data_IF_846946940475
#
_entry.id   IF_846946940475
#
_cell.length_a   1.000
_cell.length_b   1.000
_cell.length_c   1.000
_cell.angle_alpha   90.00
_cell.angle_beta   90.00
_cell.angle_gamma   90.00
#
_symmetry.space_group_name_H-M   'P 1'
#
loop_
_entity.id
_entity.type
_entity.pdbx_description
1 polymer ?
#
# COMPACT_ATOMS: atom_id res chain seq x y z
N UNK A 1 -13.27 1.02 -46.46
CA UNK A 1 -12.68 1.29 -45.30
C UNK A 1 -13.27 2.94 -45.23
N UNK A 2 -13.72 3.66 -44.74
CA UNK A 2 -14.37 4.76 -44.49
C UNK A 2 -12.99 5.29 -43.01
N UNK A 3 -12.33 6.37 -44.18
CA UNK A 3 -11.52 7.11 -42.63
C UNK A 3 -12.63 8.36 -41.94
N UNK A 4 -12.03 8.35 -40.68
CA UNK A 4 -12.75 9.11 -39.84
C UNK A 4 -12.60 10.57 -40.29
N UNK A 5 -13.33 11.41 -40.39
CA UNK A 5 -13.57 12.51 -40.70
C UNK A 5 -13.27 13.70 -39.82
N UNK A 6 -12.28 14.20 -39.30
CA UNK A 6 -12.27 15.35 -38.74
C UNK A 6 -12.68 16.39 -39.04
N UNK A 7 -14.17 16.68 -38.25
CA UNK A 7 -14.64 17.76 -38.31
C UNK A 7 -13.95 19.02 -37.68
N UNK A 8 -13.31 20.17 -38.40
CA UNK A 8 -12.53 21.23 -37.78
C UNK A 8 -13.55 22.06 -37.18
N UNK A 9 -13.82 21.79 -36.03
CA UNK A 9 -14.31 22.42 -34.90
C UNK A 9 -13.76 24.13 -35.17
N UNK A 10 -14.59 24.99 -35.62
CA UNK A 10 -13.99 26.11 -35.57
C UNK A 10 -14.38 26.87 -34.04
N UNK A 11 -13.12 26.42 -33.00
CA UNK A 11 -12.56 27.61 -31.70
C UNK A 11 -13.00 28.71 -32.03
N UNK A 12 -13.69 29.49 -31.46
CA UNK A 12 -14.08 30.63 -31.32
C UNK A 12 -13.73 31.00 -29.68
N UNK A 13 -12.82 31.85 -29.07
CA UNK A 13 -12.83 32.50 -27.62
C UNK A 13 -14.01 33.24 -27.68
N UNK A 14 -15.09 32.71 -26.53
CA UNK A 14 -15.98 33.27 -26.39
C UNK A 14 -15.56 34.71 -25.31
N UNK A 15 -16.30 35.85 -25.21
CA UNK A 15 -15.84 37.33 -24.22
C UNK A 15 -17.16 36.96 -23.30
N UNK A 16 -18.04 37.08 -23.38
CA UNK A 16 -19.39 37.13 -22.45
C UNK A 16 -19.23 36.15 -21.42
N UNK A 17 -19.35 36.92 -19.94
CA UNK A 17 -19.58 35.26 -19.01
C UNK A 17 -20.87 34.55 -19.35
N UNK A 18 -21.92 35.00 -18.85
CA UNK A 18 -23.18 34.05 -19.48
C UNK A 18 -23.07 32.99 -20.61
N UNK A 19 -22.21 33.56 -21.77
CA UNK A 19 -22.52 33.02 -22.83
C UNK A 19 -21.21 31.66 -22.20
N UNK A 20 -20.50 32.60 -22.17
CA UNK A 20 -19.13 30.70 -21.39
C UNK A 20 -19.79 30.18 -20.26
N UNK A 21 -20.74 30.58 -19.49
CA UNK A 21 -21.48 29.28 -18.22
C UNK A 21 -22.57 29.00 -19.08
N UNK A 22 -22.78 29.26 -20.13
CA UNK A 22 -24.00 28.22 -21.11
C UNK A 22 -23.49 27.25 -21.47
N UNK A 23 -22.11 27.82 -22.46
CA UNK A 23 -21.18 26.76 -23.19
C UNK A 23 -20.95 25.42 -22.66
N UNK A 24 -19.96 25.65 -21.35
CA UNK A 24 -19.76 25.09 -20.65
C UNK A 24 -20.83 23.84 -19.80
N UNK A 25 -22.01 24.59 -19.66
CA UNK A 25 -23.12 24.00 -18.69
C UNK A 25 -23.98 22.43 -20.06
N UNK A 26 -23.66 23.11 -20.96
CA UNK A 26 -24.12 22.29 -22.38
C UNK A 26 -22.98 20.94 -22.83
N UNK A 27 -21.67 21.90 -22.80
CA UNK A 27 -20.57 20.96 -23.12
C UNK A 27 -20.49 19.52 -22.39
N UNK A 28 -20.88 20.06 -20.52
CA UNK A 28 -20.46 19.24 -19.43
C UNK A 28 -21.82 18.50 -19.73
N UNK A 29 -23.03 18.69 -20.09
CA UNK A 29 -24.07 17.88 -20.23
C UNK A 29 -23.57 16.89 -21.06
N UNK A 30 -23.37 17.24 -22.12
CA UNK A 30 -23.19 16.62 -23.70
C UNK A 30 -22.27 15.34 -23.41
N UNK A 31 -20.93 15.90 -22.22
CA UNK A 31 -20.04 14.41 -21.68
C UNK A 31 -20.72 13.85 -21.00
N UNK A 32 -20.94 13.92 -20.07
CA UNK A 32 -22.13 13.86 -19.05
C UNK A 32 -23.30 12.21 -19.61
N UNK A 33 -23.76 12.48 -20.81
CA UNK A 33 -24.86 12.33 -21.27
C UNK A 33 -24.20 10.94 -21.95
N UNK A 34 -22.53 11.13 -22.97
CA UNK A 34 -21.53 10.43 -23.43
C UNK A 34 -21.40 9.75 -22.37
N UNK A 35 -20.67 9.80 -21.80
CA UNK A 35 -19.67 8.89 -20.64
C UNK A 35 -20.07 8.69 -18.90
N UNK A 36 -21.20 9.27 -18.92
CA UNK A 36 -22.08 9.32 -17.12
C UNK A 36 -21.73 10.10 -16.92
N UNK A 37 -22.86 9.85 -15.49
CA UNK A 37 -22.83 11.37 -14.65
C UNK A 37 -21.84 11.41 -13.67
N UNK A 38 -20.65 11.27 -13.55
CA UNK A 38 -19.52 11.10 -13.15
C UNK A 38 -17.97 11.32 -13.86
N UNK A 39 -18.63 11.84 -14.83
CA UNK A 39 -17.16 11.86 -15.60
C UNK A 39 -16.32 13.38 -15.29
N UNK A 40 -17.69 14.43 -14.97
CA UNK A 40 -17.24 15.69 -14.22
C UNK A 40 -17.42 15.99 -13.14
N UNK A 41 -15.85 16.14 -12.51
CA UNK A 41 -16.53 16.57 -11.07
C UNK A 41 -15.93 18.23 -11.00
N UNK A 42 -16.77 19.11 -10.24
CA UNK A 42 -16.87 20.22 -9.70
C UNK A 42 -16.19 20.39 -8.52
N UNK A 43 -15.86 21.05 -7.71
CA UNK A 43 -14.70 21.34 -6.48
C UNK A 43 -15.62 20.69 -5.44
N UNK A 44 -16.97 20.95 -5.29
CA UNK A 44 -17.77 20.37 -4.11
C UNK A 44 -18.28 18.68 -4.16
N UNK A 45 -18.34 18.08 -5.95
CA UNK A 45 -17.76 16.92 -5.99
C UNK A 45 -16.93 16.40 -5.70
N UNK A 46 -15.54 16.63 -5.82
CA UNK A 46 -14.47 16.27 -5.57
C UNK A 46 -14.14 16.25 -3.83
N UNK A 47 -14.40 17.17 -3.12
CA UNK A 47 -14.35 17.19 -1.49
C UNK A 47 -15.40 16.27 -0.71
N UNK A 48 -16.95 15.80 -1.53
CA UNK A 48 -17.06 14.55 -1.57
C UNK A 48 -16.34 13.25 -1.47
N UNK A 49 -15.44 13.55 -2.19
CA UNK A 49 -15.06 12.04 -2.28
C UNK A 49 -13.82 11.53 -0.90
N UNK A 50 -14.43 11.58 0.01
CA UNK A 50 -13.34 10.74 1.28
C UNK A 50 -12.64 9.27 0.37
N UNK A 51 -11.97 9.66 0.31
CA UNK A 51 -11.01 8.20 -0.15
C UNK A 51 -11.07 7.16 0.76
N UNK A 52 -11.78 6.22 1.20
CA UNK A 52 -11.72 5.15 1.80
C UNK A 52 -10.63 4.12 1.87
N UNK A 53 -10.09 3.74 2.97
CA UNK A 53 -9.01 3.29 3.43
C UNK A 53 -9.38 1.60 3.69
N UNK A 54 -8.05 0.89 3.02
CA UNK A 54 -7.77 -0.35 3.56
C UNK A 54 -6.68 -0.35 4.87
N UNK A 55 -7.25 -1.01 5.60
CA UNK A 55 -6.06 -0.87 7.24
C UNK A 55 -5.07 -1.66 6.74
N UNK A 56 -3.48 -1.39 7.04
CA UNK A 56 -2.11 -1.98 6.83
C UNK A 56 -2.10 -3.11 7.98
N UNK A 57 -2.78 -3.44 8.95
CA UNK A 57 -2.57 -4.38 10.03
C UNK A 57 -1.36 -3.28 10.92
N UNK A 58 -0.57 -2.20 10.71
CA UNK A 58 -0.08 -1.25 11.61
C UNK A 58 -0.35 -0.26 11.55
N UNK A 59 -1.02 0.25 12.89
CA UNK A 59 -1.34 1.24 12.97
C UNK A 59 -0.54 2.52 12.42
N UNK A 60 0.47 2.52 12.86
CA UNK A 60 1.87 3.38 13.14
C UNK A 60 1.82 3.84 11.43
N UNK A 61 1.49 2.84 10.55
CA UNK A 61 1.52 2.95 8.77
C UNK A 61 0.19 3.93 8.96
N UNK A 62 -1.04 3.13 8.95
CA UNK A 62 -2.01 3.63 8.92
C UNK A 62 -2.16 5.04 9.36
N UNK A 63 -1.73 5.52 10.20
CA UNK A 63 -1.25 6.98 10.59
C UNK A 63 -0.01 7.56 9.73
N UNK A 64 1.25 7.13 9.21
CA UNK A 64 1.59 7.54 8.13
C UNK A 64 0.93 8.53 6.89
N UNK A 65 0.30 7.23 6.39
CA UNK A 65 -0.65 7.26 5.23
C UNK A 65 -1.50 8.31 5.52
N UNK A 66 -2.05 8.37 6.62
CA UNK A 66 -2.90 9.93 7.19
C UNK A 66 -4.37 9.50 6.74
N UNK A 67 -5.01 8.30 6.32
CA UNK A 67 -6.29 8.30 5.98
C UNK A 67 -6.97 6.98 6.54
N UNK A 68 -6.01 6.53 7.31
CA UNK A 68 -6.65 5.23 8.12
C UNK A 68 -5.76 3.52 7.47
N UNK A 69 -5.24 3.95 6.29
CA UNK A 69 -4.46 2.74 5.98
C UNK A 69 -4.20 3.32 4.00
N UNK A 70 -4.17 1.94 3.59
CA UNK A 70 -4.02 1.90 2.06
C UNK A 70 -5.19 2.94 1.19
N UNK A 71 -5.15 3.65 0.61
CA UNK A 71 -6.08 4.03 0.10
C UNK A 71 -6.96 3.21 -1.10
N UNK A 72 -8.14 2.40 -1.07
CA UNK A 72 -8.75 1.90 -2.07
C UNK A 72 -9.01 2.61 -3.33
N UNK A 73 -8.95 1.21 -4.34
CA UNK A 73 -9.45 1.64 -5.81
C UNK A 73 -7.70 2.22 -6.15
N UNK A 74 -6.19 2.00 -5.47
CA UNK A 74 -4.71 2.55 -5.74
C UNK A 74 -3.97 1.16 -6.24
N UNK A 75 -2.76 2.14 -6.62
CA UNK A 75 -1.72 1.02 -6.62
C UNK A 75 -0.59 1.44 -5.12
N UNK A 76 0.05 0.70 -4.87
CA UNK A 76 0.96 0.75 -3.37
C UNK A 76 2.42 0.20 -3.77
N UNK A 77 3.16 0.91 -3.90
CA UNK A 77 4.35 0.17 -3.91
C UNK A 77 5.13 -0.03 -2.31
N UNK A 78 5.67 -1.45 -1.96
CA UNK A 78 6.67 -1.56 -0.78
C UNK A 78 7.85 -2.25 -1.49
N UNK A 79 9.24 -1.30 -1.31
CA UNK A 79 10.42 -1.56 -1.18
C UNK A 79 11.33 -1.34 -0.17
N UNK A 80 12.48 -2.02 -0.90
CA UNK A 80 13.53 -2.40 0.35
C UNK A 80 14.04 -3.20 -0.13
N UNK A 81 15.41 -3.16 0.51
CA UNK A 81 16.51 -4.42 0.67
C UNK A 81 16.11 -5.46 0.88
N UNK A 82 16.74 -6.53 0.38
CA UNK A 82 16.32 -7.70 1.07
C UNK A 82 16.24 -8.37 2.73
N UNK A 83 15.55 -8.94 3.05
CA UNK A 83 15.39 -9.02 4.63
C UNK A 83 14.76 -7.59 5.15
N UNK A 84 14.56 -6.62 4.49
CA UNK A 84 13.69 -5.51 4.87
C UNK A 84 12.53 -5.44 5.69
N UNK A 85 11.95 -6.54 5.65
CA UNK A 85 10.53 -7.06 6.13
C UNK A 85 9.00 -6.40 5.33
N UNK A 86 9.62 -6.53 3.61
CA UNK A 86 8.69 -5.97 2.93
C UNK A 86 7.96 -6.80 3.02
N UNK A 87 7.64 -8.18 2.92
CA UNK A 87 6.69 -9.41 2.61
C UNK A 87 5.85 -9.51 3.54
N UNK A 88 6.53 -9.19 5.29
CA UNK A 88 5.91 -8.84 6.67
C UNK A 88 5.07 -7.79 6.45
N UNK A 89 5.12 -7.35 5.85
CA UNK A 89 4.13 -5.77 5.50
C UNK A 89 2.78 -6.05 4.91
N UNK A 90 3.43 -7.15 3.66
CA UNK A 90 2.04 -6.99 2.99
C UNK A 90 1.48 -8.26 3.74
N UNK A 91 1.96 -9.07 4.41
CA UNK A 91 1.52 -10.28 5.02
C UNK A 91 0.10 -9.89 6.06
N UNK A 92 0.80 -8.97 7.01
CA UNK A 92 -0.37 -8.17 7.98
C UNK A 92 -1.20 -7.48 7.32
N UNK A 93 -1.20 -6.61 6.05
CA UNK A 93 -2.37 -6.19 5.18
C UNK A 93 -3.31 -6.81 4.61
N UNK A 94 -2.32 -8.42 4.52
CA UNK A 94 -3.26 -9.30 3.96
C UNK A 94 -4.29 -10.19 4.88
N UNK A 95 -3.76 -10.69 6.49
CA UNK A 95 -4.41 -10.98 7.79
C UNK A 95 -5.40 -10.20 8.39
N UNK A 96 -5.32 -8.59 7.99
CA UNK A 96 -5.99 -7.37 8.58
C UNK A 96 -6.95 -7.33 7.76
N UNK A 97 -6.73 -7.22 6.41
CA UNK A 97 -8.16 -7.37 5.68
C UNK A 97 -9.20 -8.94 5.29
N UNK A 98 -8.58 -10.10 5.50
CA UNK A 98 -9.02 -11.27 6.00
C UNK A 98 -9.73 -11.26 7.23
N UNK A 99 -9.67 -10.69 8.42
CA UNK A 99 -10.09 -10.42 9.36
C UNK A 99 -11.21 -9.53 9.40
N UNK A 100 -11.10 -8.39 8.66
CA UNK A 100 -12.31 -7.55 8.25
C UNK A 100 -13.26 -8.37 7.31
N UNK A 101 -13.16 -9.37 6.78
CA UNK A 101 -13.68 -10.66 5.85
C UNK A 101 -13.86 -10.07 4.18
N UNK A 102 -12.78 -9.41 4.23
CA UNK A 102 -12.20 -9.11 2.67
C UNK A 102 -11.85 -10.28 2.11
N UNK A 103 -11.76 -10.05 0.48
CA UNK A 103 -11.05 -11.55 -0.43
C UNK A 103 -9.72 -10.75 -0.81
N UNK A 104 -8.76 -11.67 -0.58
CA UNK A 104 -7.20 -11.42 -0.95
C UNK A 104 -6.64 -12.73 -2.05
N UNK A 105 -5.82 -11.96 -2.60
CA UNK A 105 -5.19 -12.74 -3.92
C UNK A 105 -4.02 -12.36 -3.58
N UNK A 106 -2.68 -13.31 -3.61
CA UNK A 106 -1.77 -13.14 -3.60
C UNK A 106 -0.92 -14.06 -4.63
N UNK A 107 0.01 -13.44 -5.63
CA UNK A 107 0.72 -13.16 -6.71
C UNK A 107 1.93 -13.26 -6.54
N UNK A 108 2.49 -14.55 -6.26
CA UNK A 108 3.92 -15.04 -6.09
C UNK A 108 4.52 -15.13 -7.17
N UNK A 109 5.27 -14.37 -7.67
CA UNK A 109 6.50 -14.62 -8.35
C UNK A 109 7.53 -15.18 -8.71
N UNK A 110 8.06 -14.85 -6.82
CA UNK A 110 9.41 -15.35 -6.34
C UNK A 110 9.02 -16.64 -5.87
N UNK A 111 8.30 -17.56 -5.83
CA UNK A 111 8.04 -19.03 -4.91
C UNK A 111 8.49 -18.89 -3.81
N UNK A 112 8.93 -17.82 -3.35
CA UNK A 112 8.83 -18.19 -2.14
C UNK A 112 8.29 -17.67 -0.70
N UNK A 113 6.89 -17.58 -1.09
CA UNK A 113 6.15 -17.37 -0.16
C UNK A 113 5.89 -18.84 1.59
N UNK A 114 6.44 -18.46 2.43
CA UNK A 114 6.25 -19.38 3.56
C UNK A 114 5.16 -19.17 4.14
N UNK A 115 4.38 -20.18 3.99
CA UNK A 115 2.71 -20.43 4.47
C UNK A 115 2.53 -20.60 5.77
N UNK A 116 3.72 -21.23 6.94
CA UNK A 116 3.42 -21.48 8.12
C UNK A 116 4.08 -20.07 8.68
N UNK A 117 4.61 -19.38 8.75
CA UNK A 117 5.03 -17.66 8.56
C UNK A 117 3.66 -16.94 8.25
N UNK A 118 2.64 -17.34 7.32
CA UNK A 118 1.99 -16.33 7.09
C UNK A 118 0.91 -16.63 7.70
N UNK A 119 0.44 -17.76 7.67
CA UNK A 119 -0.55 -18.11 9.05
C UNK A 119 -0.04 -17.87 10.65
N UNK A 120 1.31 -17.92 10.64
CA UNK A 120 1.81 -16.88 12.31
C UNK A 120 1.47 -15.98 12.19
N UNK A 121 1.12 -14.98 11.32
CA UNK A 121 0.84 -13.52 11.19
C UNK A 121 -0.84 -13.14 11.17
N UNK A 122 -1.29 -14.13 11.42
CA UNK A 122 -2.66 -14.33 10.98
C UNK A 122 -3.67 -14.61 9.83
N UNK A 123 -2.76 -15.34 8.58
CA UNK A 123 -3.20 -15.02 7.24
C UNK A 123 -4.12 -16.27 7.42
N UNK A 124 -5.20 -16.32 6.88
CA UNK A 124 -6.32 -17.95 6.37
C UNK A 124 -5.68 -18.28 5.26
N UNK A 125 -4.89 -19.36 5.43
CA UNK A 125 -4.15 -19.90 3.81
C UNK A 125 -5.49 -20.40 3.32
N UNK A 126 -6.66 -21.24 4.13
CA UNK A 126 -8.05 -21.55 3.16
C UNK A 126 -8.56 -20.97 2.41
N UNK A 127 -8.76 -19.30 2.55
CA UNK A 127 -9.27 -18.26 1.85
C UNK A 127 -8.42 -17.69 0.99
N UNK A 128 -7.30 -17.70 1.24
CA UNK A 128 -6.06 -17.15 0.44
C UNK A 128 -5.95 -17.36 -1.00
N UNK A 129 -6.19 -16.37 -2.03
CA UNK A 129 -6.46 -17.19 -3.64
C UNK A 129 -4.91 -16.62 -3.57
N UNK A 130 -3.86 -18.01 -3.87
CA UNK A 130 -2.61 -17.59 -4.08
C UNK A 130 -2.41 -18.27 -5.89
N UNK A 131 -1.66 -17.89 -6.48
CA UNK A 131 -1.38 -17.94 -7.65
C UNK A 131 0.32 -17.76 -8.01
N UNK A 132 0.72 -18.74 -8.52
CA UNK A 132 2.31 -18.31 -8.93
C UNK A 132 2.32 -18.66 -10.38
N UNK A 133 2.57 -17.48 -11.07
CA UNK A 133 2.43 -17.48 -12.87
C UNK A 133 4.27 -17.30 -13.47
N UNK A 134 4.09 -18.24 -14.35
CA UNK A 134 5.38 -18.19 -15.21
C UNK A 134 6.13 -17.34 -15.54
N UNK A 135 5.06 -16.15 -15.98
CA UNK A 135 5.72 -15.31 -16.78
C UNK A 135 5.11 -13.65 -16.28
N UNK A 136 5.47 -12.42 -16.45
CA UNK A 136 5.08 -11.47 -16.27
C UNK A 136 3.27 -11.01 -17.15
N UNK A 137 3.41 -11.30 -18.46
CA UNK A 137 2.12 -11.34 -18.89
C UNK A 137 0.96 -12.12 -18.12
N UNK A 138 1.41 -13.43 -18.03
CA UNK A 138 0.54 -14.29 -17.30
C UNK A 138 0.18 -13.72 -15.58
N UNK A 139 0.78 -13.17 -15.13
CA UNK A 139 0.69 -12.29 -13.62
C UNK A 139 -0.15 -11.59 -13.80
N UNK A 140 0.08 -10.45 -15.18
CA UNK A 140 -1.08 -9.66 -15.40
C UNK A 140 -2.27 -10.12 -15.67
N UNK A 141 -2.27 -10.58 -16.48
CA UNK A 141 -3.70 -11.29 -16.75
C UNK A 141 -4.25 -11.71 -15.39
N UNK A 142 -3.68 -12.89 -14.71
CA UNK A 142 -4.54 -12.92 -13.01
C UNK A 142 -4.73 -11.42 -12.48
N UNK A 143 -3.64 -10.63 -12.43
CA UNK A 143 -4.35 -9.72 -11.59
C UNK A 143 -5.52 -9.22 -12.72
N UNK A 144 -5.38 -8.84 -13.55
CA UNK A 144 -6.96 -8.09 -14.44
C UNK A 144 -8.34 -8.71 -14.44
N UNK A 145 -8.10 -10.33 -14.70
CA UNK A 145 -9.30 -10.96 -14.49
C UNK A 145 -9.42 -10.84 -12.52
N UNK A 146 -8.93 -11.21 -11.62
CA UNK A 146 -9.29 -10.76 -10.32
C UNK A 146 -10.08 -9.54 -10.11
N UNK A 147 -9.09 -8.24 -10.53
CA UNK A 147 -9.57 -6.93 -10.49
C UNK A 147 -11.08 -7.03 -11.36
N UNK A 148 -11.40 -7.56 -12.58
CA UNK A 148 -12.31 -7.53 -13.32
C UNK A 148 -13.33 -8.18 -12.57
N UNK A 149 -13.58 -9.13 -11.55
CA UNK A 149 -14.66 -9.47 -10.83
C UNK A 149 -15.13 -8.55 -9.91
N UNK A 150 -14.48 -7.70 -9.31
CA UNK A 150 -14.87 -6.89 -8.32
C UNK A 150 -14.72 -7.29 -6.85
N UNK A 151 -14.79 -8.85 -6.48
CA UNK A 151 -14.90 -9.26 -5.18
C UNK A 151 -13.53 -9.40 -4.39
N UNK A 152 -12.19 -9.19 -4.81
CA UNK A 152 -11.12 -8.49 -4.19
C UNK A 152 -10.83 -7.42 -4.02
N UNK A 153 -10.89 -7.19 -2.27
CA UNK A 153 -10.25 -6.15 -1.58
C UNK A 153 -8.95 -5.74 -1.78
N UNK A 154 -8.07 -6.94 -1.77
CA UNK A 154 -6.10 -6.95 -2.03
C UNK A 154 -6.01 -7.60 -2.71
N UNK A 155 -4.93 -7.44 -3.71
CA UNK A 155 -4.32 -8.15 -4.13
C UNK A 155 -2.46 -7.94 -3.84
N UNK A 156 -2.22 -8.81 -3.62
CA UNK A 156 -0.25 -8.04 -3.49
C UNK A 156 0.19 -9.44 -4.80
N UNK A 157 1.34 -8.66 -4.70
CA UNK A 157 2.42 -9.32 -5.91
C UNK A 157 3.72 -9.19 -5.69
N UNK A 158 4.34 -10.68 -5.44
CA UNK A 158 5.67 -10.28 -4.71
C UNK A 158 6.57 -11.23 -5.94
N UNK A 159 7.23 -10.76 -6.82
CA UNK A 159 7.45 -9.39 -6.93
C UNK A 159 8.03 -8.98 -7.95
N UNK A 160 8.11 -7.42 -7.88
CA UNK A 160 7.71 -6.92 -9.41
C UNK A 160 8.76 -7.28 -10.25
N UNK A 161 10.42 -7.64 -9.91
CA UNK A 161 11.26 -7.80 -10.05
C UNK A 161 11.44 -9.15 -10.97
N UNK A 162 10.51 -10.55 -10.79
CA UNK A 162 10.05 -11.36 -11.42
C UNK A 162 9.01 -11.40 -12.57
N UNK A 163 8.92 -10.09 -12.56
CA UNK A 163 7.29 -10.44 -13.81
C UNK A 163 8.27 -10.19 -14.59
N UNK A 164 8.97 -11.40 -15.13
CA UNK A 164 9.91 -11.33 -16.17
C UNK A 164 8.71 -11.59 -17.92
N UNK A 165 9.23 -10.86 -18.65
CA UNK A 165 8.80 -11.17 -19.86
C UNK A 165 8.95 -12.39 -20.55
N UNK A 166 7.90 -13.26 -21.04
CA UNK A 166 7.62 -14.34 -22.04
C UNK A 166 8.93 -14.30 -22.54
N UNK A 167 9.30 -13.90 -23.65
CA UNK A 167 10.42 -13.31 -24.58
C UNK A 167 11.63 -13.64 -23.92
N UNK A 168 12.17 -13.13 -22.84
CA UNK A 168 13.07 -12.71 -22.10
C UNK A 168 13.50 -14.20 -21.22
N UNK A 169 12.46 -14.80 -20.60
CA UNK A 169 12.24 -16.15 -20.31
C UNK A 169 12.91 -17.74 -21.51
N UNK A 170 12.42 -17.39 -22.95
CA UNK A 170 12.91 -17.74 -24.15
C UNK A 170 14.45 -17.23 -24.46
N UNK A 171 15.13 -16.51 -23.87
CA UNK A 171 16.36 -16.19 -23.92
C UNK A 171 16.26 -14.89 -25.25
N UNK A 172 15.51 -14.28 -25.12
CA UNK A 172 15.30 -12.58 -25.90
C UNK A 172 15.76 -11.66 -25.43
N UNK A 173 17.41 -11.18 -24.78
CA UNK A 173 17.79 -10.12 -24.25
C UNK A 173 17.57 -8.54 -24.85
N UNK A 174 16.37 -8.24 -25.04
CA UNK A 174 16.49 -7.16 -25.33
C UNK A 174 16.48 -5.98 -23.84
N UNK A 175 17.05 -5.08 -23.92
CA UNK A 175 17.20 -4.00 -22.29
C UNK A 175 15.98 -3.32 -22.44
N UNK A 176 15.23 -3.43 -21.29
CA UNK A 176 13.62 -2.81 -20.97
C UNK A 176 12.58 -3.25 -21.30
N UNK A 177 12.72 -4.74 -21.73
CA UNK A 177 11.26 -4.91 -22.10
C UNK A 177 9.87 -4.93 -21.02
N UNK A 178 10.89 -5.45 -19.57
CA UNK A 178 10.24 -5.44 -18.71
C UNK A 178 9.38 -4.16 -18.18
N UNK A 179 10.17 -3.15 -18.55
CA UNK A 179 9.81 -1.69 -18.26
C UNK A 179 8.81 -0.93 -19.44
N UNK A 180 8.67 -1.79 -20.39
CA UNK A 180 7.72 -1.46 -21.29
C UNK A 180 6.44 -2.20 -21.10
N UNK A 181 6.58 -3.34 -20.57
CA UNK A 181 5.54 -4.64 -20.29
C UNK A 181 4.64 -3.94 -19.21
N UNK A 182 5.72 -3.49 -18.01
CA UNK A 182 5.38 -2.73 -16.82
C UNK A 182 4.49 -1.35 -17.45
N UNK A 183 4.98 -0.53 -18.14
CA UNK A 183 4.27 0.75 -18.84
C UNK A 183 2.72 0.58 -19.34
N UNK A 184 2.32 -0.91 -20.50
CA UNK A 184 1.67 -0.88 -20.74
C UNK A 184 0.18 -1.68 -20.09
N UNK A 185 0.77 -2.53 -19.48
CA UNK A 185 0.03 -2.99 -18.21
C UNK A 185 -0.84 -2.42 -17.07
N UNK A 186 0.50 -1.36 -16.66
CA UNK A 186 -0.15 -0.61 -15.47
C UNK A 186 -1.36 0.38 -16.06
N UNK A 187 -1.02 0.89 -17.14
CA UNK A 187 -1.50 1.96 -17.81
C UNK A 187 -3.13 1.62 -17.65
N UNK A 188 -3.44 0.46 -18.43
CA UNK A 188 -4.16 -0.07 -18.07
C UNK A 188 -5.05 -0.43 -17.16
N UNK A 189 -4.05 -0.76 -16.20
CA UNK A 189 -5.40 -1.58 -14.86
C UNK A 189 -5.61 -0.78 -13.93
N UNK A 190 -4.58 0.71 -13.80
CA UNK A 190 -5.10 1.52 -12.78
C UNK A 190 -6.48 2.09 -12.83
N UNK A 191 -7.31 2.35 -14.13
CA UNK A 191 -8.60 2.84 -14.10
C UNK A 191 -9.57 1.72 -13.90
N UNK A 192 -9.54 0.29 -13.70
CA UNK A 192 -10.27 -0.48 -13.43
C UNK A 192 -10.11 -0.82 -12.01
N UNK A 193 -8.69 -0.99 -11.51
CA UNK A 193 -8.81 -0.75 -10.19
C UNK A 193 -9.36 0.28 -9.43
N UNK A 194 -9.69 1.71 -9.96
CA UNK A 194 -10.03 2.14 -9.37
C UNK A 194 -11.41 2.27 -9.16
N UNK A 195 -12.32 1.44 -10.56
CA UNK A 195 -13.78 1.29 -10.05
C UNK A 195 -14.08 0.56 -9.30
N UNK A 196 -13.35 -0.93 -9.10
CA UNK A 196 -13.32 -1.59 -8.44
C UNK A 196 -12.87 -1.47 -6.72
N UNK A 197 -12.16 -0.55 -6.80
CA UNK A 197 -11.79 -0.11 -4.94
C UNK A 197 -10.88 -1.31 -4.37
N UNK A 198 -10.36 -2.00 -5.57
CA UNK A 198 -9.05 -3.49 -4.95
C UNK A 198 -7.82 -2.16 -4.94
N UNK A 199 -7.14 -2.69 -3.30
CA UNK A 199 -5.84 -2.15 -3.51
C UNK A 199 -5.05 -3.33 -3.97
N UNK A 200 -3.98 -2.93 -4.64
CA UNK A 200 -3.12 -3.88 -5.17
C UNK A 200 -1.93 -3.21 -4.99
N UNK A 201 -1.25 -4.38 -3.70
CA UNK A 201 0.51 -3.78 -3.30
C UNK A 201 1.54 -4.47 -4.13
N UNK A 202 2.36 -3.92 -4.58
CA UNK A 202 3.55 -4.40 -5.54
C UNK A 202 4.65 -4.61 -4.67
N UNK A 203 5.15 -5.67 -4.20
CA UNK A 203 6.60 -5.86 -3.44
C UNK A 203 7.89 -5.42 -4.33
N UNK A 204 8.72 -4.89 -4.11
CA UNK A 204 10.04 -4.76 -4.95
C UNK A 204 11.28 -4.19 -4.18
N UNK A 205 12.19 -4.72 -4.84
CA UNK A 205 13.65 -4.91 -4.42
C UNK A 205 13.97 -3.69 -4.61
N UNK A 206 15.38 -3.26 -3.84
CA UNK A 206 16.57 -1.96 -4.46
C UNK A 206 17.40 -2.60 -5.14
N UNK A 207 17.76 -2.02 -6.57
CA UNK A 207 19.43 -2.57 -7.14
C UNK A 207 20.04 -0.85 -6.92
N UNK A 208 21.09 -1.34 -6.44
CA UNK A 208 22.13 -0.56 -6.83
C UNK A 208 22.34 -0.31 -8.29
N UNK A 209 22.63 0.37 -8.69
CA UNK A 209 23.56 0.98 -10.13
C UNK A 209 24.53 1.48 -10.01
N UNK A 210 25.68 1.03 -10.02
CA UNK A 210 26.88 1.68 -10.45
C UNK A 210 26.61 2.57 -11.81
N UNK A 211 26.50 4.15 -11.08
CA UNK A 211 26.87 5.08 -11.50
C UNK A 211 28.12 6.33 -10.70
N UNK A 212 28.67 6.65 -12.36
CA UNK A 212 30.48 6.69 -11.88
C UNK A 212 30.51 7.77 -10.61
N UNK A 213 31.64 7.57 -10.16
CA UNK A 213 33.09 8.04 -8.91
C UNK A 213 31.93 8.94 -7.39
N UNK A 214 30.47 9.59 -8.13
CA UNK A 214 30.01 10.21 -6.72
C UNK A 214 28.81 9.73 -6.49
N UNK A 215 27.79 9.51 -7.00
CA UNK A 215 26.49 8.78 -6.68
C UNK A 215 25.77 7.30 -7.02
N UNK A 216 25.87 6.56 -5.49
CA UNK A 216 25.21 5.30 -6.15
C UNK A 216 23.43 6.13 -5.77
N UNK A 217 22.78 5.22 -6.96
CA UNK A 217 21.53 5.84 -7.12
C UNK A 217 20.33 4.29 -7.12
N UNK A 218 20.04 4.40 -6.09
CA UNK A 218 19.30 3.48 -5.73
C UNK A 218 17.64 3.47 -6.85
N UNK A 219 17.75 2.14 -7.42
CA UNK A 219 16.55 1.93 -8.19
C UNK A 219 15.74 0.99 -8.01
N UNK A 220 14.43 0.85 -8.88
CA UNK A 220 13.88 -0.19 -8.42
C UNK A 220 13.82 -0.92 -9.91
N UNK A 221 13.36 -2.22 -10.07
CA UNK A 221 13.07 -3.03 -11.29
C UNK A 221 11.80 -2.89 -11.94
N UNK A 222 11.70 -3.11 -13.03
CA UNK A 222 10.48 -2.53 -13.53
C UNK A 222 9.54 -0.98 -14.25
N UNK A 223 11.16 -0.35 -14.15
CA UNK A 223 11.19 0.99 -15.07
C UNK A 223 10.42 2.07 -13.57
N UNK A 224 10.15 3.31 -14.57
CA UNK A 224 9.85 4.36 -13.61
C UNK A 224 8.18 3.95 -13.69
N UNK A 225 7.35 3.32 -14.54
CA UNK A 225 6.03 3.38 -14.46
C UNK A 225 5.08 2.95 -13.23
N UNK A 226 5.58 2.24 -12.21
CA UNK A 226 4.94 1.73 -10.82
C UNK A 226 5.06 2.84 -10.06
N UNK A 227 6.41 3.72 -10.08
CA UNK A 227 6.57 4.75 -9.42
C UNK A 227 5.69 5.80 -9.92
N UNK A 228 5.33 6.06 -10.56
CA UNK A 228 4.29 7.25 -11.05
C UNK A 228 2.66 6.79 -11.13
N UNK A 229 2.23 5.65 -11.45
CA UNK A 229 1.06 4.76 -11.08
C UNK A 229 1.06 4.84 -9.39
N UNK A 230 2.03 4.13 -8.66
CA UNK A 230 1.47 3.87 -7.17
C UNK A 230 1.32 5.44 -6.35
N UNK A 231 0.37 5.50 -5.90
CA UNK A 231 -0.28 6.71 -4.68
C UNK A 231 0.29 6.73 -3.65
N UNK A 232 0.69 5.44 -3.41
CA UNK A 232 1.57 5.39 -1.88
C UNK A 232 2.95 4.38 -2.29
N UNK A 233 3.91 5.38 -1.98
CA UNK A 233 4.92 4.17 -1.71
C UNK A 233 6.17 4.45 -0.18
N UNK A 234 6.22 2.75 -0.24
CA UNK A 234 6.79 2.80 1.68
C UNK A 234 8.29 2.49 1.27
N UNK A 235 8.87 2.85 1.97
CA UNK A 235 10.85 2.27 1.34
C UNK A 235 10.91 1.86 2.84
N UNK A 236 10.73 0.87 3.32
CA UNK A 236 11.14 -0.48 4.13
C UNK A 236 12.32 -0.55 4.26
N UNK A 237 12.70 -0.68 5.78
CA UNK A 237 14.33 -0.18 6.00
C UNK A 237 14.33 -1.77 7.42
N UNK A 238 15.42 -2.43 7.23
CA UNK A 238 15.97 -2.71 8.52
C UNK A 238 17.05 -2.04 9.06
N UNK A 239 16.54 -1.82 10.61
CA UNK A 239 17.22 -0.93 11.69
C UNK A 239 18.09 -2.04 12.70
N UNK A 240 18.00 -1.18 13.72
CA UNK A 240 18.59 -2.04 14.85
C UNK A 240 17.72 -3.75 15.16
N UNK A 241 19.20 -4.72 15.25
CA UNK A 241 18.65 -5.65 16.24
C UNK A 241 18.01 -5.87 17.47
N UNK A 242 17.17 -6.61 17.85
CA UNK A 242 16.33 -6.44 18.89
C UNK A 242 17.15 -7.50 19.97
N UNK A 243 17.96 -7.14 21.11
CA UNK A 243 18.15 -8.25 21.76
C UNK A 243 17.65 -8.60 23.07
N UNK A 244 17.67 -9.70 23.96
CA UNK A 244 17.07 -10.34 25.13
C UNK A 244 18.01 -11.28 25.50
N UNK A 245 19.37 -10.61 26.43
CA UNK A 245 20.77 -11.35 26.51
C UNK A 245 21.18 -11.29 25.86
N UNK A 246 21.77 -12.31 24.58
CA UNK A 246 22.71 -12.74 23.72
C UNK A 246 22.00 -12.96 22.79
N UNK A 247 20.43 -13.18 22.93
CA UNK A 247 19.93 -14.21 21.43
C UNK A 247 19.21 -12.65 20.96
N UNK A 248 19.21 -12.80 19.43
CA UNK A 248 18.40 -11.77 18.57
C UNK A 248 17.31 -11.95 18.64
N UNK A 249 16.07 -11.27 18.83
CA UNK A 249 14.41 -11.56 19.33
C UNK A 249 14.00 -11.11 17.85
N UNK A 250 14.80 -10.17 17.62
CA UNK A 250 13.72 -9.32 16.19
C UNK A 250 14.92 -8.15 15.65
N UNK A 251 14.06 -7.11 15.25
CA UNK A 251 14.65 -5.71 14.56
C UNK A 251 13.75 -4.84 14.51
N UNK A 252 14.51 -3.46 14.84
CA UNK A 252 13.37 -2.44 14.12
C UNK A 252 12.97 -2.27 12.79
N UNK A 253 12.14 -1.95 12.37
CA UNK A 253 11.70 -1.21 11.02
C UNK A 253 11.21 -0.22 10.52
N UNK A 254 11.51 0.42 9.81
CA UNK A 254 11.63 1.82 9.54
C UNK A 254 10.49 1.89 8.08
N UNK A 255 9.21 2.55 7.97
CA UNK A 255 8.25 2.16 6.78
C UNK A 255 8.24 3.58 6.68
N UNK A 256 9.01 3.78 5.83
CA UNK A 256 9.25 5.49 5.16
C UNK A 256 8.42 5.46 3.73
N UNK A 257 7.18 6.83 4.37
CA UNK A 257 6.46 6.96 3.22
C UNK A 257 7.02 7.84 2.13
N UNK A 258 7.69 7.60 0.80
CA UNK A 258 8.77 8.24 0.15
C UNK A 258 7.78 8.93 -0.90
N UNK A 259 6.20 8.38 -0.94
CA UNK A 259 5.07 9.29 -2.45
C UNK A 259 4.02 8.87 -1.08
N UNK A 260 3.22 9.75 -1.33
CA UNK A 260 1.39 10.11 -0.61
C UNK A 260 0.93 10.97 -1.60
N UNK A 261 -0.41 10.39 -1.97
CA UNK A 261 -0.96 11.26 -2.58
C UNK A 261 -2.48 11.54 -2.26
N UNK A 262 -2.30 10.80 -1.03
CA UNK A 262 -4.15 11.09 -0.11
C UNK A 262 -3.31 12.28 1.04
N UNK A 263 -2.58 12.15 1.36
CA UNK A 263 -1.96 12.61 2.46
C UNK A 263 -0.32 13.53 2.51
N UNK A 264 0.09 13.84 3.81
CA UNK A 264 1.91 14.75 3.60
C UNK A 264 2.63 13.43 3.52
N UNK A 265 3.61 13.52 2.82
CA UNK A 265 4.41 12.36 2.70
C UNK A 265 6.01 12.53 3.21
N UNK A 266 6.49 11.64 3.79
CA UNK A 266 7.85 11.32 4.38
C UNK A 266 7.80 11.37 5.69
N UNK A 267 6.45 10.70 6.60
CA UNK A 267 6.64 10.24 7.28
C UNK A 267 7.44 9.04 7.39
N UNK A 268 8.08 8.52 8.58
CA UNK A 268 8.86 7.80 9.14
C UNK A 268 8.55 6.63 10.28
N UNK A 269 7.21 6.36 10.54
CA UNK A 269 6.77 5.29 11.83
C UNK A 269 7.65 4.51 11.93
N UNK A 270 8.64 3.86 12.93
CA UNK A 270 9.04 2.49 13.29
C UNK A 270 8.69 1.40 14.32
N UNK A 271 8.43 0.42 13.51
CA UNK A 271 7.88 -0.69 14.29
C UNK A 271 8.70 -1.80 14.52
N UNK A 272 8.59 -2.69 15.62
CA UNK A 272 9.15 -4.06 15.94
C UNK A 272 8.71 -5.10 15.28
N UNK A 273 9.50 -5.31 14.72
CA UNK A 273 9.85 -7.50 14.05
C UNK A 273 10.48 -8.12 14.91
N UNK A 274 9.20 -8.85 15.57
CA UNK A 274 9.11 -10.05 16.68
C UNK A 274 9.78 -11.35 15.42
N UNK A 275 10.88 -11.68 15.57
CA UNK A 275 11.14 -13.15 14.82
C UNK A 275 9.86 -14.30 14.92
N UNK A 276 9.26 -14.66 13.55
CA UNK A 276 8.43 -15.38 13.87
C UNK A 276 6.85 -14.81 14.67
N UNK A 277 6.81 -13.77 14.98
CA UNK A 277 5.34 -12.75 15.36
C UNK A 277 5.50 -11.26 14.49
N UNK A 278 6.08 -11.02 13.27
CA UNK A 278 5.79 -10.48 12.93
C UNK A 278 6.14 -8.84 13.60
N UNK A 279 5.40 -7.50 13.01
CA UNK A 279 5.68 -6.84 13.53
C UNK A 279 4.28 -7.04 14.53
N UNK A 280 4.77 -6.81 16.36
CA UNK A 280 3.92 -6.48 17.50
C UNK A 280 2.94 -5.63 17.00
N UNK A 281 1.48 -5.14 16.99
CA UNK A 281 0.79 -4.29 17.63
C UNK A 281 0.50 -3.79 18.81
N UNK A 282 1.02 -4.90 20.28
CA UNK A 282 0.88 -3.79 21.22
C UNK A 282 1.98 -3.21 21.23
N UNK A 283 2.93 -3.10 20.45
CA UNK A 283 4.37 -2.49 20.77
C UNK A 283 3.86 -0.96 19.89
N UNK A 284 3.52 -0.94 18.67
CA UNK A 284 2.72 -0.40 17.70
C UNK A 284 1.73 0.91 18.28
N UNK A 285 0.57 0.07 18.73
CA UNK A 285 0.09 1.21 19.32
C UNK A 285 0.32 1.75 20.83
N UNK A 286 1.33 0.92 21.50
CA UNK A 286 1.27 1.73 22.81
C UNK A 286 2.75 2.46 22.33
N UNK A 287 3.62 2.19 21.53
CA UNK A 287 4.86 3.75 20.76
C UNK A 287 3.50 4.90 20.36
N UNK A 288 2.24 4.72 19.53
CA UNK A 288 1.56 5.41 18.60
C UNK A 288 1.56 6.16 20.04
N UNK A 289 0.44 6.09 20.90
CA UNK A 289 -0.30 6.19 22.24
C UNK A 289 0.57 7.27 23.02
N UNK A 290 1.33 6.94 23.32
CA UNK A 290 2.77 8.05 23.67
C UNK A 290 2.43 8.75 23.04
N UNK A 291 3.13 8.64 21.64
CA UNK A 291 3.20 9.81 21.03
C UNK A 291 1.64 11.27 21.02
N UNK A 292 1.08 10.55 20.88
CA UNK A 292 -0.56 11.00 20.99
C UNK A 292 -1.03 11.59 22.82
N UNK A 293 0.15 11.54 23.79
CA UNK A 293 -0.54 11.19 24.66
C UNK A 293 -1.38 10.89 25.79
N UNK A 294 -2.07 9.67 24.87
CA UNK A 294 -3.05 8.49 25.49
C UNK A 294 -2.08 7.82 26.67
N UNK A 295 -0.80 7.40 26.16
CA UNK A 295 -0.52 6.66 27.42
C UNK A 295 1.19 7.61 27.83
N UNK A 296 0.88 7.26 28.89
CA UNK A 296 2.24 8.31 30.12
C UNK A 296 2.71 7.33 30.00
N UNK A 297 4.25 8.23 29.76
CA UNK A 297 5.86 7.19 30.16
C UNK A 297 6.03 8.59 31.47
N UNK A 298 6.62 7.47 32.44
CA UNK A 298 7.71 7.74 33.26
C UNK A 298 8.71 7.54 33.71
N UNK A 299 9.92 7.77 33.09
CA UNK A 299 10.96 6.69 33.04
C UNK A 299 10.96 5.31 32.16
N UNK A 300 11.17 4.38 33.12
CA UNK A 300 10.84 3.27 32.09
C UNK A 300 9.45 2.91 32.60
N UNK A 301 8.20 3.00 33.35
CA UNK A 301 7.09 2.65 33.36
C UNK A 301 6.45 3.38 32.36
N UNK A 302 5.37 2.29 31.80
CA UNK A 302 4.42 2.45 31.49
C UNK A 302 2.92 3.00 31.83
N UNK A 303 1.87 3.82 31.92
CA UNK A 303 0.67 3.67 32.18
C UNK A 303 -0.26 4.28 31.54
N UNK A 304 -1.62 3.65 31.56
CA UNK A 304 -2.91 4.13 30.62
C UNK A 304 -4.10 4.14 31.52
N UNK A 305 -4.80 5.07 31.48
CA UNK A 305 -6.16 5.72 32.14
C UNK A 305 -5.40 5.55 33.63
N UNK A 306 -4.68 5.84 34.43
CA UNK A 306 -3.94 5.55 35.93
C UNK A 306 -3.95 3.74 36.35
N UNK A 307 -3.76 2.84 35.34
CA UNK A 307 -3.71 1.84 35.36
C UNK A 307 -2.11 1.59 34.92
N UNK A 308 -1.00 0.79 35.87
CA UNK A 308 0.39 0.61 35.39
C UNK A 308 0.28 -0.26 33.86
N UNK A 309 1.03 -0.25 33.48
CA UNK A 309 0.50 -1.19 32.07
C UNK A 309 2.09 -2.33 32.49
N UNK A 310 3.08 -1.93 32.75
CA UNK A 310 4.59 -2.16 33.08
C UNK A 310 5.78 -1.57 32.83
N UNK A 311 6.70 -2.14 33.01
CA UNK A 311 7.90 -1.47 32.92
C UNK A 311 8.90 -1.92 31.61
N UNK A 312 9.21 -1.39 30.90
CA UNK A 312 10.24 -1.66 29.40
C UNK A 312 9.12 -2.04 28.45
N UNK A 313 9.14 -1.84 27.27
CA UNK A 313 8.23 -1.83 26.42
C UNK A 313 7.78 -3.11 26.10
N UNK A 314 8.64 -4.68 26.25
CA UNK A 314 8.53 -5.80 26.23
C UNK A 314 7.72 -6.23 27.65
N UNK A 315 7.91 -5.93 28.65
CA UNK A 315 6.78 -5.87 29.73
C UNK A 315 5.49 -5.38 29.35
N UNK A 316 5.31 -4.31 29.17
CA UNK A 316 4.02 -3.92 28.57
C UNK A 316 3.68 -4.73 27.33
N UNK A 317 4.31 -5.13 26.29
CA UNK A 317 3.96 -6.16 25.07
C UNK A 317 2.97 -7.23 26.01
N UNK A 318 3.88 -8.25 26.72
CA UNK A 318 3.62 -9.21 27.58
C UNK A 318 1.99 -8.87 28.59
N UNK A 319 2.20 -7.84 29.24
CA UNK A 319 1.03 -7.60 29.73
C UNK A 319 -0.27 -7.22 28.76
N UNK A 320 -0.21 -6.70 27.60
CA UNK A 320 -1.37 -6.55 26.67
C UNK A 320 -1.82 -7.62 25.82
N UNK A 321 -0.72 -8.65 26.02
CA UNK A 321 -1.28 -9.84 25.41
C UNK A 321 -2.20 -10.80 26.24
N UNK A 322 -1.91 -10.34 27.47
CA UNK A 322 -2.58 -11.40 28.69
C UNK A 322 -4.02 -9.95 28.88
N UNK A 323 -4.06 -9.45 28.67
CA UNK A 323 -5.10 -8.29 28.88
C UNK A 323 -5.58 -7.93 27.40
N UNK A 324 -6.32 -8.94 26.85
CA UNK A 324 -6.96 -8.16 25.51
C UNK A 324 -8.04 -6.72 25.50
N UNK A 325 -9.06 -7.32 26.77
CA UNK A 325 -10.01 -6.15 26.98
C UNK A 325 -8.79 -4.58 26.89
N UNK A 326 -7.64 -4.26 27.72
CA UNK A 326 -7.42 -3.10 28.15
C UNK A 326 -6.18 -2.71 26.52
N UNK A 327 -5.85 -3.74 26.03
CA UNK A 327 -5.58 -3.58 24.46
C UNK A 327 -6.45 -3.21 23.93
N UNK A 328 -7.66 -3.54 23.90
CA UNK A 328 -8.81 -2.80 22.69
C UNK A 328 -9.13 -1.34 23.17
N UNK A 329 -9.41 -1.43 24.45
CA UNK A 329 -9.52 -0.09 25.01
C UNK A 329 -8.59 1.44 24.92
N UNK A 330 -7.64 0.62 24.54
CA UNK A 330 -6.34 1.46 24.52
C UNK A 330 -6.03 1.97 22.68
N UNK A 331 -5.82 0.59 22.03
CA UNK A 331 -6.21 0.69 20.82
C UNK A 331 -7.52 1.51 19.98
N UNK A 332 -8.66 1.37 20.38
CA UNK A 332 -9.94 2.26 20.35
C UNK A 332 -9.22 3.65 20.68
N UNK A 333 -8.99 4.13 21.77
CA UNK A 333 -8.53 5.49 22.22
C UNK A 333 -7.27 6.30 21.56
N UNK A 334 -6.37 5.16 20.93
CA UNK A 334 -5.37 5.46 20.37
C UNK A 334 -6.07 6.00 18.45
N UNK A 335 -7.05 5.22 18.07
CA UNK A 335 -7.63 5.65 17.52
C UNK A 335 -8.58 7.00 17.19
N UNK A 336 -9.11 6.69 18.33
CA UNK A 336 -9.85 8.36 18.52
C UNK A 336 -9.27 9.35 18.53
N UNK A 337 -8.22 9.67 18.93
CA UNK A 337 -6.97 10.54 18.85
C UNK A 337 -6.64 11.25 18.12
N UNK A 338 -6.22 9.93 16.81
CA UNK A 338 -5.79 10.08 15.63
C UNK A 338 -6.46 11.04 14.99
N UNK A 339 -8.22 11.23 14.60
CA UNK A 339 -9.08 11.82 14.06
C UNK A 339 -8.33 11.35 12.78
N UNK A 340 -9.32 10.54 11.72
CA UNK A 340 -8.51 10.14 10.57
C UNK A 340 -9.77 11.27 9.84
N UNK A 341 -9.11 11.52 9.06
CA UNK A 341 -9.69 13.35 8.11
C UNK A 341 -10.72 11.87 6.90
#
# INVERSE_FOLDING_TARGET
>A
MEQPQYNSYKVRKLDDPEEKKLAILKATQSIEKKFGSNTILNEEGKASQHVQALPSGILSLDCAIGIGGYPKGRLIELFGAESSGKTTVALQAVAETQKNGGYVAYIDAENSLDIEYAENLGVKSDSLIFAQPDTGEEAFYMINEFVRTGAFDLIVVDSVAALTPASEIDGVKMPGQQAKMMSEQLSQLVGKVNQTKTVIIFINQIRSTMSGLFLNKETTPGGSALKFYSSVRIEVKSGEKIKDGIDTIGKKTTLHTVKNKVSSPYKKPTVINIFGDGFSQEIDVVTTAIQLGVVKKLGEWYSFNGQKLGRGIFGVKEYLSHHPSVFIALDNLTREALQFS
#
